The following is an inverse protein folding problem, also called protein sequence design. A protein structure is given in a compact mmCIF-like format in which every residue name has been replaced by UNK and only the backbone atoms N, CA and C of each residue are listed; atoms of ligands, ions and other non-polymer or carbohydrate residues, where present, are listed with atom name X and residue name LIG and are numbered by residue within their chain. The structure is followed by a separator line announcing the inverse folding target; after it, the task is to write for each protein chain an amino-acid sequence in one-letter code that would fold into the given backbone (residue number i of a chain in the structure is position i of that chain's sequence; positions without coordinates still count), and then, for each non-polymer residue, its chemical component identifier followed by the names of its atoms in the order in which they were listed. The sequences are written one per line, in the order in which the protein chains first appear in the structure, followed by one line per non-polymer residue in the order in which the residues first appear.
data_IF_091215973962
#
_entry.id   IF_091215973962
#
_cell.length_a   1.000
_cell.length_b   1.000
_cell.length_c   1.000
_cell.angle_alpha   90.00
_cell.angle_beta   90.00
_cell.angle_gamma   90.00
#
_symmetry.space_group_name_H-M   'P 1'
#
loop_
_entity.id
_entity.type
_entity.pdbx_description
1 polymer ?
#
# COMPACT_ATOMS: atom_id res chain seq x y z
N UNK A 1 -1.18 21.74 3.82
CA UNK A 1 -1.00 21.14 1.82
C UNK A 1 -1.06 19.81 2.76
N UNK A 2 -1.60 18.40 1.68
CA UNK A 2 -1.62 17.29 1.84
C UNK A 2 -0.17 16.94 1.73
N UNK A 3 0.08 15.96 2.93
CA UNK A 3 1.62 15.79 3.64
C UNK A 3 2.25 15.08 2.10
N UNK A 4 1.75 14.84 0.63
CA UNK A 4 2.60 14.09 0.03
C UNK A 4 2.46 15.16 -1.64
N UNK A 5 2.14 16.20 -1.44
CA UNK A 5 1.40 16.90 -2.99
C UNK A 5 2.97 17.39 -3.27
N UNK A 6 3.57 17.03 -4.68
CA UNK A 6 4.48 17.59 -5.20
C UNK A 6 4.18 18.82 -6.15
N UNK A 7 5.21 19.94 -6.01
CA UNK A 7 5.54 20.76 -7.40
C UNK A 7 6.50 20.79 -7.88
N UNK A 8 6.46 21.09 -9.08
CA UNK A 8 7.46 21.10 -10.46
C UNK A 8 7.32 22.31 -10.49
N UNK A 9 8.28 22.93 -10.32
CA UNK A 9 8.28 24.14 -10.62
C UNK A 9 9.36 24.46 -11.95
N UNK A 10 8.69 25.02 -13.31
CA UNK A 10 9.92 25.51 -14.40
C UNK A 10 9.75 26.49 -14.64
N UNK A 11 11.20 27.40 -14.63
CA UNK A 11 11.38 28.32 -15.08
C UNK A 11 12.22 28.49 -16.77
N UNK A 12 11.76 29.80 -16.90
CA UNK A 12 12.16 29.45 -18.57
C UNK A 12 12.43 31.30 -18.84
N UNK A 13 13.19 32.07 -19.57
CA UNK A 13 13.14 33.69 -20.27
C UNK A 13 13.08 33.20 -21.18
N UNK A 14 11.54 34.54 -21.66
CA UNK A 14 10.92 35.05 -22.39
C UNK A 14 11.43 36.45 -23.11
N UNK A 15 11.53 35.94 -24.26
CA UNK A 15 12.35 38.15 -24.69
C UNK A 15 11.10 38.12 -26.00
N UNK A 16 10.59 39.57 -26.17
CA UNK A 16 10.02 39.86 -26.54
C UNK A 16 10.01 41.55 -26.85
N UNK A 17 10.16 42.07 -27.97
CA UNK A 17 10.12 43.18 -28.14
C UNK A 17 11.85 43.94 -27.35
N UNK A 18 12.67 43.44 -26.99
CA UNK A 18 13.79 43.55 -26.12
C UNK A 18 13.62 43.41 -24.69
N UNK A 19 12.32 43.30 -23.88
CA UNK A 19 12.17 43.05 -22.92
C UNK A 19 12.60 41.76 -22.46
N UNK A 20 13.28 41.10 -21.25
CA UNK A 20 13.47 39.72 -20.72
C UNK A 20 12.30 39.01 -19.86
N UNK A 21 12.00 38.61 -19.93
CA UNK A 21 10.65 37.91 -18.87
C UNK A 21 11.13 37.06 -18.71
N UNK A 22 11.11 36.73 -17.02
CA UNK A 22 11.45 35.17 -16.40
C UNK A 22 9.62 34.47 -16.01
N UNK A 23 9.62 33.70 -16.51
CA UNK A 23 8.41 32.48 -16.19
C UNK A 23 8.40 31.97 -15.73
N UNK A 24 7.83 31.71 -14.74
CA UNK A 24 7.75 30.45 -13.51
C UNK A 24 6.48 29.63 -14.03
N UNK A 25 6.36 28.48 -14.20
CA UNK A 25 5.46 27.42 -14.55
C UNK A 25 5.32 26.31 -13.41
N UNK A 26 4.74 26.04 -12.54
CA UNK A 26 4.18 25.42 -11.52
C UNK A 26 3.22 24.23 -12.24
N UNK A 27 3.40 22.84 -11.83
CA UNK A 27 2.55 22.04 -11.77
C UNK A 27 2.34 21.03 -10.39
N UNK A 28 1.40 21.21 -9.82
CA UNK A 28 1.10 20.41 -8.52
C UNK A 28 0.32 19.15 -8.93
N UNK A 29 0.71 18.73 -7.94
CA UNK A 29 0.72 17.37 -8.33
C UNK A 29 0.18 16.53 -6.81
N UNK A 30 -1.34 16.56 -6.18
CA UNK A 30 -1.46 15.99 -4.97
C UNK A 30 -2.07 14.46 -5.30
N UNK A 31 -1.53 13.47 -4.41
CA UNK A 31 -1.87 12.22 -4.20
C UNK A 31 -3.74 11.85 -4.61
N UNK A 32 -4.37 11.42 -5.71
CA UNK A 32 -5.18 11.22 -5.47
C UNK A 32 -5.94 10.94 -4.09
N UNK A 33 -7.39 11.36 -3.79
CA UNK A 33 -7.64 11.07 -2.63
C UNK A 33 -7.97 9.79 -2.29
N UNK A 34 -7.35 9.13 -1.03
CA UNK A 34 -7.38 8.13 -0.43
C UNK A 34 -8.87 7.58 -0.15
N UNK A 35 -9.11 6.87 -0.30
CA UNK A 35 -10.79 6.34 0.58
C UNK A 35 -10.46 6.10 2.21
N UNK A 36 -11.50 6.07 2.90
CA UNK A 36 -10.94 5.61 4.22
C UNK A 36 -9.99 5.96 5.09
N UNK A 37 -9.43 6.73 4.87
CA UNK A 37 -8.24 7.33 5.92
C UNK A 37 -6.72 6.20 5.57
N UNK A 38 -6.83 5.52 4.35
CA UNK A 38 -5.52 5.26 4.38
C UNK A 38 -4.26 6.04 3.86
N UNK A 39 -3.14 5.74 4.48
CA UNK A 39 -2.25 6.77 4.20
C UNK A 39 -1.33 6.30 2.86
N UNK A 40 -1.06 7.37 2.43
CA UNK A 40 -0.10 7.66 1.23
C UNK A 40 1.04 7.17 0.83
N UNK A 41 1.80 6.30 0.20
CA UNK A 41 3.12 5.90 0.33
C UNK A 41 3.42 6.54 -1.21
N UNK A 42 4.61 7.46 -1.55
CA UNK A 42 4.79 7.76 -2.63
C UNK A 42 5.71 6.68 -3.75
N UNK A 43 5.03 6.91 -4.74
CA UNK A 43 4.99 5.61 -5.75
C UNK A 43 4.83 4.12 -5.72
N UNK A 44 4.31 4.01 -4.49
CA UNK A 44 3.73 2.66 -4.14
C UNK A 44 2.65 2.34 -4.20
N UNK A 45 1.75 3.16 -3.26
CA UNK A 45 -0.12 2.93 -2.99
C UNK A 45 -0.16 3.55 -1.95
N UNK A 46 -1.52 3.29 -1.70
CA UNK A 46 -2.03 4.12 -0.03
C UNK A 46 -2.59 2.40 0.59
N UNK A 47 -2.27 2.43 1.92
CA UNK A 47 -2.32 1.21 2.87
C UNK A 47 -3.17 1.71 4.48
N UNK A 48 -3.73 0.46 5.15
CA UNK A 48 -4.42 0.72 6.04
C UNK A 48 -4.36 0.06 7.11
N UNK A 49 -3.13 0.07 8.18
CA UNK A 49 -2.94 -0.32 9.44
C UNK A 49 -3.84 -1.09 10.37
N UNK A 50 -4.77 -2.36 10.53
CA UNK A 50 -5.68 -2.37 11.78
C UNK A 50 -5.39 -3.20 12.72
N UNK A 51 -4.64 -2.44 13.79
CA UNK A 51 -3.95 -3.17 14.95
C UNK A 51 -4.69 -4.51 15.92
N UNK A 52 -5.78 -3.55 15.82
CA UNK A 52 -6.72 -4.49 17.40
C UNK A 52 -7.65 -4.85 16.41
N UNK A 53 -7.84 -6.23 16.14
CA UNK A 53 -9.03 -6.77 15.17
C UNK A 53 -9.17 -8.13 15.84
N UNK A 54 -10.33 -8.26 16.26
CA UNK A 54 -11.04 -10.22 16.03
C UNK A 54 -11.39 -10.84 14.87
N UNK A 55 -11.38 -9.98 13.77
CA UNK A 55 -11.77 -10.04 12.01
C UNK A 55 -11.31 -11.59 12.05
N UNK A 56 -11.84 -12.31 11.58
CA UNK A 56 -11.70 -13.55 10.75
C UNK A 56 -10.98 -13.17 9.45
N UNK A 57 -10.20 -13.98 8.33
CA UNK A 57 -9.93 -13.74 6.95
C UNK A 57 -10.89 -13.04 6.28
N UNK A 58 -12.43 -13.44 6.30
CA UNK A 58 -13.18 -13.09 5.52
C UNK A 58 -13.94 -11.29 5.95
N UNK A 59 -13.54 -11.64 6.90
CA UNK A 59 -14.19 -10.37 7.93
C UNK A 59 -12.96 -9.31 7.06
N UNK A 60 -11.62 -9.95 7.67
CA UNK A 60 -10.78 -8.56 7.29
C UNK A 60 -10.82 -8.37 5.63
N UNK A 61 -11.03 -9.25 5.15
CA UNK A 61 -11.09 -9.11 3.17
C UNK A 61 -12.54 -8.14 3.19
N UNK A 62 -13.63 -8.05 3.71
CA UNK A 62 -14.72 -7.40 3.48
C UNK A 62 -15.11 -6.24 4.18
N UNK A 63 -13.81 -5.86 5.37
CA UNK A 63 -13.42 -4.62 5.57
C UNK A 63 -12.69 -4.06 4.62
N UNK A 64 -11.13 -4.63 4.32
CA UNK A 64 -10.75 -3.96 3.20
C UNK A 64 -11.62 -3.58 2.04
N UNK A 65 -12.63 -4.30 1.25
CA UNK A 65 -13.28 -4.21 0.31
C UNK A 65 -14.46 -3.33 0.31
N UNK A 66 -15.11 -2.97 2.23
CA UNK A 66 -15.83 -2.33 2.41
C UNK A 66 -15.10 -0.28 1.87
N UNK A 67 -13.67 -0.81 2.42
CA UNK A 67 -12.95 0.49 2.35
C UNK A 67 -12.44 1.03 0.65
N UNK A 68 -13.16 -0.11 -0.04
CA UNK A 68 -12.88 0.85 -1.32
C UNK A 68 -11.25 0.21 -1.82
N UNK A 69 -10.83 -1.32 -1.03
CA UNK A 69 -9.24 -1.64 -1.02
C UNK A 69 -9.48 -2.95 -1.18
N UNK A 70 -8.10 -3.80 -1.29
CA UNK A 70 -8.47 -5.17 -0.81
C UNK A 70 -6.78 -5.45 0.19
N UNK A 71 -7.10 -6.59 0.53
CA UNK A 71 -5.85 -7.32 1.62
C UNK A 71 -4.81 -6.60 0.62
N UNK A 72 -3.68 -6.72 1.11
CA UNK A 72 -2.50 -6.82 0.98
C UNK A 72 -1.80 -7.45 0.29
N UNK A 73 -1.10 -7.09 -0.64
CA UNK A 73 -0.62 -8.21 -1.86
C UNK A 73 0.67 -7.38 -1.99
N UNK A 74 1.93 -8.15 -0.92
CA UNK A 74 2.95 -8.04 -0.98
C UNK A 74 3.91 -8.58 -2.34
N UNK A 75 4.03 -8.16 -3.44
CA UNK A 75 4.65 -8.50 -4.55
C UNK A 75 5.73 -7.55 -5.15
N UNK A 76 6.13 -6.36 -4.03
CA UNK A 76 7.35 -5.88 -4.81
C UNK A 76 8.32 -5.70 -3.61
N UNK A 77 9.49 -5.16 -3.42
CA UNK A 77 10.62 -4.97 -2.45
C UNK A 77 9.72 -3.10 -1.80
N UNK A 78 9.85 -2.24 -3.05
CA UNK A 78 8.96 -0.73 -2.76
C UNK A 78 7.94 -1.30 -1.69
N UNK A 79 7.03 -2.57 -1.61
CA UNK A 79 5.65 -2.56 -0.64
C UNK A 79 6.23 -3.17 0.52
N UNK A 80 7.22 -4.05 0.56
CA UNK A 80 7.99 -4.53 1.40
C UNK A 80 8.66 -3.32 2.59
N UNK A 81 8.96 -2.46 1.43
CA UNK A 81 9.29 -0.89 2.85
C UNK A 81 8.80 -0.68 3.28
N UNK A 82 7.30 -0.59 2.57
CA UNK A 82 5.87 0.04 2.91
C UNK A 82 5.75 -0.62 4.59
N UNK A 83 5.62 -2.29 4.09
CA UNK A 83 5.23 -2.56 5.24
C UNK A 83 6.41 -3.58 6.88
N UNK A 84 7.80 -2.60 6.44
CA UNK A 84 8.72 -2.57 7.34
C UNK A 84 8.66 -1.29 7.87
N UNK A 85 7.99 -0.44 7.25
CA UNK A 85 7.64 0.78 7.85
C UNK A 85 6.44 1.48 9.07
N UNK A 86 5.59 0.58 8.35
CA UNK A 86 3.94 0.59 9.47
C UNK A 86 4.87 -0.33 10.66
N UNK A 87 5.33 -1.59 10.41
CA UNK A 87 5.46 -2.20 11.62
C UNK A 87 5.96 -2.00 12.60
N UNK A 88 7.62 -0.96 11.92
CA UNK A 88 8.34 -0.06 12.57
C UNK A 88 7.62 0.28 13.29
N UNK A 89 6.73 1.33 13.07
CA UNK A 89 6.11 1.99 14.63
C UNK A 89 5.21 1.15 15.33
N UNK A 90 5.79 -0.02 15.29
CA UNK A 90 4.94 -1.18 16.00
C UNK A 90 5.90 -1.77 16.60
N UNK A 91 7.21 -2.20 17.33
CA UNK A 91 8.29 -2.88 17.61
C UNK A 91 7.63 -4.48 17.61
N UNK A 92 8.35 -4.84 15.92
CA UNK A 92 9.41 -6.32 15.79
C UNK A 92 8.68 -7.00 14.67
N UNK A 93 9.48 -6.63 13.50
CA UNK A 93 9.58 -6.91 12.38
C UNK A 93 10.40 -7.27 11.56
N UNK A 94 11.08 -8.35 11.13
CA UNK A 94 11.70 -7.85 9.87
C UNK A 94 11.49 -9.67 9.11
N UNK A 95 11.40 -8.92 7.85
CA UNK A 95 10.71 -9.89 6.88
C UNK A 95 11.68 -10.26 5.42
N UNK A 96 11.97 -11.20 5.07
CA UNK A 96 12.51 -11.84 3.60
C UNK A 96 12.08 -13.28 3.35
N UNK A 97 11.44 -14.18 4.03
CA UNK A 97 11.55 -15.81 3.57
C UNK A 97 10.42 -16.26 4.49
N UNK A 98 9.70 -17.60 3.90
CA UNK A 98 8.56 -18.73 4.42
C UNK A 98 9.55 -18.83 5.94
N UNK A 99 8.85 -19.20 6.60
CA UNK A 99 9.02 -19.35 8.19
C UNK A 99 9.35 -21.33 7.95
N UNK A 100 10.52 -21.86 8.56
CA UNK A 100 10.80 -22.80 8.39
C UNK A 100 10.02 -24.20 8.37
N UNK A 101 9.92 -24.58 7.25
CA UNK A 101 8.71 -25.78 6.98
C UNK A 101 7.52 -25.30 5.81
N UNK A 102 7.61 -24.68 5.98
CA UNK A 102 6.19 -23.35 5.25
C UNK A 102 6.66 -23.32 3.78
N UNK A 103 5.39 -23.02 3.14
CA UNK A 103 3.73 -23.75 3.29
C UNK A 103 3.52 -25.32 3.66
N UNK A 104 3.11 -25.69 4.65
CA UNK A 104 3.29 -26.85 5.24
C UNK A 104 0.94 -27.00 5.60
N UNK A 105 0.49 -27.29 4.79
CA UNK A 105 -0.95 -27.51 4.64
C UNK A 105 -1.02 -28.65 6.02
N UNK A 106 -1.12 -27.96 6.80
CA UNK A 106 -1.35 -29.23 7.99
C UNK A 106 -2.97 -29.25 8.30
N UNK A 107 -3.50 -30.40 7.97
CA UNK A 107 -4.51 -31.28 7.81
C UNK A 107 -5.79 -30.60 6.59
N UNK A 108 -4.96 -29.83 5.41
CA UNK A 108 -5.60 -29.52 4.25
C UNK A 108 -6.37 -28.24 4.52
N UNK A 109 -6.12 -27.30 5.58
CA UNK A 109 -7.08 -26.70 5.85
C UNK A 109 -6.55 -25.07 5.91
N UNK A 110 -5.19 -24.73 5.57
CA UNK A 110 -4.45 -23.71 5.76
C UNK A 110 -4.17 -22.75 4.26
N UNK A 111 -5.34 -22.62 3.93
CA UNK A 111 -5.20 -22.01 3.02
C UNK A 111 -5.14 -20.31 2.88
N UNK A 112 -5.15 -19.73 3.84
CA UNK A 112 -4.53 -18.42 4.01
C UNK A 112 -3.40 -17.78 4.76
N UNK A 113 -3.01 -16.46 3.93
CA UNK A 113 -1.23 -15.87 4.01
C UNK A 113 -1.28 -15.01 5.48
N UNK A 114 -0.55 -15.50 6.22
CA UNK A 114 -0.29 -14.68 7.50
C UNK A 114 1.13 -14.20 7.58
N UNK A 115 1.37 -13.35 8.26
CA UNK A 115 2.88 -13.02 8.26
C UNK A 115 2.93 -13.11 10.04
N UNK A 116 4.04 -13.99 10.51
CA UNK A 116 4.52 -14.12 11.58
C UNK A 116 4.81 -12.55 12.21
N UNK A 117 5.03 -12.74 13.50
CA UNK A 117 5.89 -11.72 14.20
C UNK A 117 7.03 -11.02 13.81
N UNK A 118 8.26 -12.48 14.10
CA UNK A 118 9.29 -12.61 13.00
C UNK A 118 9.62 -12.00 11.53
N UNK A 119 8.21 -11.82 11.14
CA UNK A 119 7.89 -11.37 9.64
C UNK A 119 7.82 -12.31 9.04
N UNK A 120 8.17 -13.82 8.91
CA UNK A 120 8.23 -14.99 8.08
C UNK A 120 6.68 -15.21 7.81
N UNK A 121 6.82 -15.36 6.35
CA UNK A 121 5.06 -15.90 5.67
C UNK A 121 5.30 -17.10 6.20
N UNK A 122 3.66 -17.13 6.95
CA UNK A 122 2.86 -18.54 6.89
C UNK A 122 1.70 -18.51 6.06
N UNK A 123 1.48 -20.12 5.80
CA UNK A 123 -0.06 -20.49 5.48
C UNK A 123 -1.13 -20.59 6.43
N UNK A 124 -1.92 -20.54 6.90
CA UNK A 124 -2.73 -20.25 8.03
C UNK A 124 -4.19 -20.88 7.96
N UNK A 125 -4.72 -20.82 8.86
CA UNK A 125 -6.33 -21.35 9.04
C UNK A 125 -6.83 -20.22 8.69
N UNK A 126 -7.48 -20.10 7.60
CA UNK A 126 -8.65 -18.72 7.26
C UNK A 126 -9.54 -18.90 8.49
N UNK A 127 -10.10 -20.08 9.27
CA UNK A 127 -10.77 -20.22 10.93
C UNK A 127 -10.25 -19.61 11.72
N UNK A 128 -9.25 -19.08 11.60
CA UNK A 128 -8.81 -18.53 12.64
C UNK A 128 -9.12 -17.61 13.00
N UNK A 129 -9.51 -17.56 14.75
CA UNK A 129 -10.41 -16.36 15.23
C UNK A 129 -9.21 -15.67 16.42
N UNK A 130 -7.99 -15.99 16.52
CA UNK A 130 -7.27 -15.02 17.40
C UNK A 130 -6.78 -13.59 16.93
N UNK A 131 -6.92 -12.39 17.01
CA UNK A 131 -6.50 -11.10 17.24
C UNK A 131 -5.48 -11.06 16.32
N UNK A 132 -6.10 -11.35 14.79
CA UNK A 132 -4.50 -10.63 13.70
C UNK A 132 -4.94 -9.64 12.76
N UNK A 133 -3.71 -9.01 13.63
CA UNK A 133 -3.48 -7.28 12.72
C UNK A 133 -3.48 -7.79 11.05
N UNK A 134 -4.40 -6.76 10.37
CA UNK A 134 -4.40 -6.82 8.70
C UNK A 134 -3.83 -6.13 8.22
N UNK A 135 -3.80 -5.57 7.10
CA UNK A 135 -3.34 -4.51 6.38
C UNK A 135 -4.10 -4.50 4.91
N UNK A 136 -4.92 -3.58 4.32
CA UNK A 136 -5.30 -3.06 3.48
C UNK A 136 -4.94 -2.02 2.52
N UNK A 137 -4.78 -2.35 1.38
CA UNK A 137 -3.91 -2.26 0.39
C UNK A 137 -5.23 -1.59 -0.82
N UNK A 138 -4.83 -0.30 -1.89
CA UNK A 138 -5.33 0.18 -2.42
C UNK A 138 -4.49 0.80 -3.28
N UNK A 139 -4.45 0.25 -4.80
CA UNK A 139 -3.52 1.55 -5.64
C UNK A 139 -4.33 1.58 -6.57
N UNK A 140 -4.72 2.95 -6.59
CA UNK A 140 -5.60 3.81 -7.81
C UNK A 140 -4.96 3.94 -9.41
N UNK A 141 -3.84 2.83 -9.65
CA UNK A 141 -2.44 2.34 -10.34
C UNK A 141 -3.34 1.16 -11.27
N UNK A 142 -3.18 0.20 -10.20
CA UNK A 142 -3.56 -0.96 -10.94
C UNK A 142 -4.97 -1.00 -11.29
N UNK A 143 -4.57 -1.13 -12.55
CA UNK A 143 -5.90 -1.20 -13.55
C UNK A 143 -6.20 -0.19 -14.31
N UNK A 144 -5.20 1.31 -14.27
CA UNK A 144 -5.58 2.47 -15.42
C UNK A 144 -4.36 2.33 -16.30
N UNK A 145 -3.30 1.47 -16.11
CA UNK A 145 -2.49 0.93 -17.47
C UNK A 145 -3.10 0.38 -18.64
N UNK A 146 -4.38 -0.50 -18.12
CA UNK A 146 -5.00 -0.87 -19.29
C UNK A 146 -6.18 -0.28 -19.81
N UNK A 147 -6.43 0.49 -19.30
CA UNK A 147 -7.58 1.60 -19.89
C UNK A 147 -7.06 2.78 -20.69
N UNK A 148 -5.44 2.93 -20.75
CA UNK A 148 -5.62 3.98 -22.30
C UNK A 148 -5.09 3.48 -23.75
N UNK A 149 -5.76 2.42 -24.23
CA UNK A 149 -5.04 1.92 -25.20
C UNK A 149 -5.85 1.73 -26.36
N UNK A 150 -7.58 2.37 -26.46
CA UNK A 150 -8.12 1.97 -27.34
C UNK A 150 -8.85 3.40 -27.97
N UNK A 151 -8.36 3.69 -29.22
CA UNK A 151 -8.98 4.42 -30.33
C UNK A 151 -9.66 6.11 -30.00
#
# INVERSE_FOLDING_TARGET
MPENAKLDVKTYVSESEGRKTMIFQGKYTAPPPAPHGHEYFPGVGYYKFYPESTAKFDKAMDTCRNDGAHLAILNSEAEMKVLKSIFARHPKTGYERWDGGEPYNYNGNDHCGAMTKSGLLNDHSCETIFNMPFLCEYDPFLGKNEVNEIQ
#
